data_IF_904037209222
#
_entry.id   IF_904037209222
#
_cell.length_a   1.000
_cell.length_b   1.000
_cell.length_c   1.000
_cell.angle_alpha   90.00
_cell.angle_beta   90.00
_cell.angle_gamma   90.00
#
_symmetry.space_group_name_H-M   'P 1'
#
loop_
_entity.id
_entity.type
_entity.pdbx_description
1 polymer ?
#
# COMPACT_ATOMS: atom_id res chain seq x y z
N UNK A 1 -19.91 23.56 12.42
CA UNK A 1 -19.07 23.50 10.78
C UNK A 1 -17.31 22.89 10.65
N UNK A 2 -17.18 23.01 12.34
CA UNK A 2 -15.43 22.34 12.45
C UNK A 2 -15.21 20.57 12.51
N UNK A 3 -16.23 20.33 13.51
CA UNK A 3 -16.34 18.50 13.38
C UNK A 3 -16.40 17.87 11.84
N UNK A 4 -16.93 18.37 11.22
CA UNK A 4 -17.07 16.87 9.75
C UNK A 4 -15.47 17.11 9.14
N UNK A 5 -15.15 18.29 9.18
CA UNK A 5 -13.79 18.16 8.16
C UNK A 5 -12.57 17.79 8.87
N UNK A 6 -12.83 17.60 10.54
CA UNK A 6 -12.17 16.83 11.49
C UNK A 6 -11.45 15.78 11.44
N UNK A 7 -12.81 14.98 10.59
CA UNK A 7 -12.48 13.30 10.77
C UNK A 7 -10.98 12.90 9.41
N UNK A 8 -11.85 13.75 8.42
CA UNK A 8 -10.69 13.47 7.26
C UNK A 8 -9.41 13.85 7.12
N UNK A 9 -9.24 15.28 8.42
CA UNK A 9 -7.73 15.61 9.04
C UNK A 9 -6.86 14.77 9.65
N UNK A 10 -7.72 14.02 10.81
CA UNK A 10 -7.14 13.14 11.87
C UNK A 10 -7.18 12.20 11.04
N UNK A 11 -7.99 11.37 10.44
CA UNK A 11 -7.35 10.15 9.74
C UNK A 11 -6.35 10.20 8.62
N UNK A 12 -5.98 11.12 8.01
CA UNK A 12 -4.78 11.55 7.20
C UNK A 12 -3.87 12.16 8.54
N UNK A 13 -4.09 12.66 9.31
CA UNK A 13 -2.70 13.04 10.08
C UNK A 13 -1.95 11.44 10.82
N UNK A 14 -3.43 10.88 11.37
CA UNK A 14 -2.87 9.44 11.81
C UNK A 14 -2.32 8.60 11.05
N UNK A 15 -2.36 8.12 9.65
CA UNK A 15 -1.72 7.48 9.00
C UNK A 15 -0.42 7.86 8.68
N UNK A 16 -0.22 9.16 8.15
CA UNK A 16 1.21 9.60 7.60
C UNK A 16 1.82 10.20 9.46
N UNK A 17 1.18 10.25 10.22
CA UNK A 17 2.07 9.77 12.08
C UNK A 17 2.68 8.20 11.98
N UNK A 18 1.53 7.33 11.69
CA UNK A 18 2.05 5.81 11.81
C UNK A 18 3.19 5.56 11.05
N UNK A 19 3.35 6.01 9.35
CA UNK A 19 4.15 6.25 8.51
C UNK A 19 5.57 6.72 9.00
N UNK A 20 5.60 7.53 9.38
CA UNK A 20 6.77 8.47 10.07
C UNK A 20 7.20 7.54 11.47
N UNK A 21 6.80 7.21 11.94
CA UNK A 21 7.08 6.01 13.10
C UNK A 21 8.03 5.04 12.58
N UNK A 22 6.60 4.35 11.57
CA UNK A 22 7.45 3.33 10.89
C UNK A 22 9.10 3.47 9.96
N UNK A 23 8.72 4.57 9.93
CA UNK A 23 10.51 4.89 8.89
C UNK A 23 11.38 5.27 10.10
N UNK A 24 11.24 6.05 11.03
CA UNK A 24 12.14 6.08 12.11
C UNK A 24 12.48 4.57 12.77
N UNK A 25 11.22 3.66 13.23
CA UNK A 25 12.04 2.04 13.18
C UNK A 25 12.66 1.37 12.11
N UNK A 26 12.35 1.54 11.16
CA UNK A 26 13.37 0.68 10.06
C UNK A 26 14.22 1.61 10.24
N UNK A 27 14.54 2.62 9.93
CA UNK A 27 16.23 3.62 10.04
C UNK A 27 17.13 2.72 11.37
N UNK A 28 16.25 2.84 12.79
CA UNK A 28 17.15 2.15 13.77
C UNK A 28 17.34 0.99 13.65
N UNK A 29 16.36 -0.07 13.02
CA UNK A 29 16.42 -1.48 13.41
C UNK A 29 17.71 -1.80 11.56
N UNK A 30 17.73 -0.25 10.69
CA UNK A 30 18.71 -0.71 9.67
C UNK A 30 20.06 -0.42 10.74
N UNK A 31 20.12 0.52 11.18
CA UNK A 31 21.65 0.91 12.42
C UNK A 31 21.48 -0.85 12.83
N UNK A 32 20.86 -1.44 14.02
CA UNK A 32 20.82 -2.16 14.67
C UNK A 32 21.49 -3.50 13.64
N UNK A 33 20.62 -3.62 12.10
CA UNK A 33 21.37 -4.92 11.53
C UNK A 33 23.14 -4.41 10.93
N UNK A 34 22.98 -3.15 10.55
CA UNK A 34 24.33 -3.04 10.24
C UNK A 34 25.21 -3.15 10.87
N UNK A 35 25.36 -3.00 12.24
CA UNK A 35 26.37 -2.78 13.61
C UNK A 35 26.68 -3.96 13.88
N UNK A 36 25.73 -5.44 13.83
CA UNK A 36 25.60 -6.62 13.89
C UNK A 36 26.24 -7.23 12.46
N UNK A 37 25.89 -7.29 11.63
CA UNK A 37 26.46 -7.42 10.72
C UNK A 37 27.92 -8.43 10.29
N UNK A 38 28.14 -9.09 9.97
CA UNK A 38 29.66 -9.74 9.84
C UNK A 38 29.31 -10.08 7.91
N UNK A 39 30.16 -8.82 7.18
CA UNK A 39 29.87 -9.21 5.95
C UNK A 39 30.78 -10.13 5.47
N UNK A 40 30.28 -11.17 4.96
CA UNK A 40 31.34 -12.16 4.93
C UNK A 40 30.94 -12.37 3.24
N UNK A 41 32.68 -12.85 2.50
CA UNK A 41 32.29 -12.77 0.89
C UNK A 41 31.94 -14.27 0.85
N UNK A 42 30.43 -14.67 0.56
CA UNK A 42 29.43 -15.85 0.33
C UNK A 42 29.18 -16.07 -1.35
N UNK A 43 29.60 -16.79 -1.58
CA UNK A 43 29.20 -17.58 -2.72
C UNK A 43 27.99 -17.72 -3.16
N UNK A 44 27.44 -17.12 -4.30
CA UNK A 44 26.14 -18.28 -4.40
C UNK A 44 25.64 -19.42 -4.28
N UNK A 45 24.39 -19.77 -4.02
CA UNK A 45 24.29 -21.19 -3.73
C UNK A 45 24.00 -21.42 -5.27
N UNK A 46 24.61 -22.79 -5.91
CA UNK A 46 24.50 -23.54 -6.82
C UNK A 46 23.00 -24.39 -7.02
N UNK A 47 22.14 -23.34 -7.14
CA UNK A 47 20.41 -23.81 -7.46
C UNK A 47 20.33 -25.26 -8.73
N UNK A 48 19.78 -26.08 -8.34
CA UNK A 48 19.36 -26.63 -9.13
C UNK A 48 17.17 -26.69 -9.24
N UNK A 49 17.21 -25.95 -10.10
CA UNK A 49 15.63 -26.57 -10.49
C UNK A 49 14.95 -27.75 -10.34
N UNK A 50 13.87 -27.61 -9.55
CA UNK A 50 12.78 -28.27 -9.25
C UNK A 50 11.83 -28.08 -9.25
N UNK A 51 10.65 -29.31 -9.64
CA UNK A 51 9.33 -28.73 -9.90
C UNK A 51 8.86 -28.40 -7.81
N UNK A 52 7.73 -27.41 -7.76
CA UNK A 52 7.57 -27.31 -6.54
C UNK A 52 6.77 -26.09 -6.25
N UNK A 53 6.45 -25.66 -5.33
CA UNK A 53 5.08 -25.12 -5.21
C UNK A 53 5.90 -24.46 -3.80
N UNK A 54 5.41 -22.57 -3.64
CA UNK A 54 6.02 -21.95 -2.73
C UNK A 54 5.19 -20.74 -2.27
N UNK A 55 4.98 -20.60 -1.40
CA UNK A 55 3.81 -19.42 -0.41
C UNK A 55 5.13 -18.75 0.11
N UNK A 56 4.99 -17.31 -0.03
CA UNK A 56 5.88 -16.53 0.90
C UNK A 56 4.93 -14.87 0.89
N UNK A 57 5.08 -14.53 2.52
CA UNK A 57 4.31 -13.36 3.20
C UNK A 57 5.79 -12.46 3.60
N UNK A 58 5.36 -11.55 3.49
CA UNK A 58 6.48 -10.32 3.57
C UNK A 58 5.49 -9.31 4.08
N UNK A 59 6.06 -8.40 5.09
CA UNK A 59 5.43 -7.05 5.69
C UNK A 59 6.35 -5.72 4.24
N UNK A 60 5.83 -4.91 3.96
CA UNK A 60 5.47 -3.81 3.52
C UNK A 60 5.51 -2.47 3.83
N UNK A 61 5.78 -1.54 3.43
CA UNK A 61 5.04 -0.48 4.11
C UNK A 61 3.73 0.13 4.05
N UNK A 62 2.82 -0.69 3.55
CA UNK A 62 1.08 -0.64 3.03
C UNK A 62 0.39 -1.61 3.70
N UNK A 63 1.16 -2.77 4.33
CA UNK A 63 0.50 -4.13 4.33
C UNK A 63 1.45 -5.22 3.94
N UNK A 64 0.97 -6.45 4.07
CA UNK A 64 1.29 -7.76 3.73
C UNK A 64 1.40 -8.07 2.21
N UNK A 65 2.58 -8.69 1.69
CA UNK A 65 2.50 -8.87 0.60
C UNK A 65 2.90 -10.29 0.14
N UNK A 66 1.58 -11.06 -0.46
CA UNK A 66 1.68 -12.35 -0.43
C UNK A 66 2.18 -12.81 -2.18
N UNK A 67 3.46 -13.67 -1.82
CA UNK A 67 3.82 -14.86 -3.30
C UNK A 67 3.29 -16.21 -3.13
N UNK A 68 2.46 -16.60 -4.48
CA UNK A 68 2.70 -17.95 -4.29
C UNK A 68 3.29 -18.28 -5.75
N UNK A 69 4.07 -18.85 -6.23
CA UNK A 69 4.60 -19.45 -7.64
C UNK A 69 4.77 -21.31 -7.27
N UNK A 70 4.08 -21.47 -8.46
CA UNK A 70 4.59 -23.32 -8.68
C UNK A 70 5.40 -23.22 -9.98
N UNK A 71 6.58 -24.17 -9.66
CA UNK A 71 7.68 -24.04 -10.40
C UNK A 71 7.51 -25.00 -11.19
N UNK A 72 8.03 -25.73 -12.45
CA UNK A 72 8.13 -27.03 -13.27
C UNK A 72 9.47 -27.49 -12.86
N UNK A 73 9.79 -28.92 -13.45
CA UNK A 73 11.28 -29.36 -13.38
C UNK A 73 12.25 -28.34 -14.15
N UNK A 74 12.07 -27.69 -14.81
CA UNK A 74 13.48 -26.94 -15.84
C UNK A 74 13.05 -25.48 -14.92
N UNK A 75 12.16 -25.29 -13.81
CA UNK A 75 12.17 -24.16 -12.76
C UNK A 75 11.43 -22.93 -13.75
N UNK A 76 10.67 -23.37 -14.57
CA UNK A 76 9.21 -22.48 -15.31
C UNK A 76 8.28 -22.09 -13.81
N UNK A 77 8.02 -21.13 -13.95
CA UNK A 77 6.97 -20.15 -13.63
C UNK A 77 5.36 -21.24 -14.33
N UNK A 78 4.49 -22.19 -13.54
CA UNK A 78 3.92 -22.82 -14.13
C UNK A 78 2.29 -22.04 -13.61
N UNK A 79 2.37 -21.31 -12.63
CA UNK A 79 1.36 -20.63 -11.95
C UNK A 79 2.12 -19.68 -10.70
N UNK A 80 1.63 -18.63 -10.71
CA UNK A 80 1.43 -17.11 -10.16
C UNK A 80 0.48 -16.21 -10.11
N UNK A 81 0.22 -16.48 -8.42
CA UNK A 81 -0.21 -15.33 -7.50
C UNK A 81 -0.18 -14.00 -6.71
N UNK A 82 -0.23 -13.33 -7.32
CA UNK A 82 0.28 -12.42 -6.30
C UNK A 82 -0.94 -10.88 -5.39
N UNK A 83 -0.62 -11.25 -3.88
CA UNK A 83 -1.79 -10.09 -2.99
C UNK A 83 -1.01 -8.92 -3.05
N UNK A 84 -1.24 -7.73 -3.47
CA UNK A 84 -0.47 -6.79 -3.12
C UNK A 84 -1.19 -5.73 -2.19
N UNK A 85 -0.50 -5.48 -1.18
CA UNK A 85 -1.39 -4.38 0.18
C UNK A 85 -1.88 -3.53 -0.54
N UNK A 86 -1.76 -2.75 -1.74
CA UNK A 86 -2.73 -1.92 -1.98
C UNK A 86 -4.18 -2.73 -2.48
N UNK A 87 -3.87 -3.74 -3.06
CA UNK A 87 -5.16 -4.51 -3.80
C UNK A 87 -6.04 -4.69 -2.24
N UNK A 88 -5.47 -4.72 -0.96
CA UNK A 88 -6.03 -5.63 0.31
C UNK A 88 -6.70 -4.55 0.63
N UNK A 89 -6.17 -3.05 0.38
CA UNK A 89 -6.63 -1.90 1.07
C UNK A 89 -7.90 -0.96 0.03
N UNK A 90 -8.28 -1.71 -0.81
CA UNK A 90 -8.87 -0.73 -1.64
C UNK A 90 -10.37 -1.30 -1.53
N UNK A 91 -10.97 -2.60 -0.48
CA UNK A 91 -12.49 -1.94 0.10
C UNK A 91 -12.52 -1.32 1.29
N UNK A 92 -11.25 -1.10 1.97
CA UNK A 92 -11.49 -0.19 3.02
C UNK A 92 -11.46 1.27 2.23
N UNK A 93 -10.47 1.79 1.28
CA UNK A 93 -10.54 2.92 0.66
C UNK A 93 -11.76 3.22 -0.19
N UNK A 94 -12.74 1.88 -0.63
CA UNK A 94 -14.18 2.59 -1.05
C UNK A 94 -14.81 2.62 -0.16
N UNK A 95 -14.88 2.12 0.91
CA UNK A 95 -16.09 1.95 2.24
C UNK A 95 -15.66 3.56 3.01
N UNK A 96 -14.72 3.94 3.31
CA UNK A 96 -14.17 5.26 3.36
C UNK A 96 -14.86 6.68 2.65
N UNK A 97 -14.26 6.14 1.19
CA UNK A 97 -14.82 7.45 0.92
C UNK A 97 -16.53 7.52 0.03
N UNK A 98 -17.14 6.61 0.43
CA UNK A 98 -18.76 6.10 0.43
C UNK A 98 -19.07 7.02 1.82
N UNK A 99 -18.59 6.83 3.44
CA UNK A 99 -18.41 7.32 4.10
C UNK A 99 -18.54 8.77 4.29
N UNK A 100 -17.55 9.45 3.84
CA UNK A 100 -16.95 10.90 3.62
C UNK A 100 -18.15 11.47 2.82
N UNK A 101 -18.24 10.96 1.53
CA UNK A 101 -18.80 11.48 0.61
C UNK A 101 -19.98 12.94 1.28
N UNK A 102 -21.02 12.24 2.05
CA UNK A 102 -22.04 12.62 2.56
C UNK A 102 -21.58 13.85 3.01
N UNK A 103 -20.90 13.83 3.83
CA UNK A 103 -20.32 15.18 4.73
C UNK A 103 -19.48 16.45 3.90
N UNK A 104 -19.17 16.17 2.74
CA UNK A 104 -18.64 16.70 1.79
C UNK A 104 -19.19 17.28 0.19
N UNK A 105 -20.57 16.64 -0.08
CA UNK A 105 -21.64 17.33 -1.07
C UNK A 105 -21.96 18.71 -1.16
N UNK A 106 -22.04 19.52 0.35
CA UNK A 106 -22.32 20.47 0.09
C UNK A 106 -20.77 21.86 -0.68
N UNK A 107 -19.64 21.52 -0.94
CA UNK A 107 -18.74 22.08 -1.28
C UNK A 107 -18.97 22.05 -2.82
N UNK A 108 -18.14 22.72 -3.39
CA UNK A 108 -17.77 22.93 -4.55
C UNK A 108 -16.98 21.58 -5.41
N UNK A 109 -17.33 21.09 -6.64
CA UNK A 109 -17.23 19.81 -7.14
C UNK A 109 -15.45 19.89 -7.40
N UNK A 110 -14.43 21.02 -7.40
CA UNK A 110 -13.01 20.90 -7.51
C UNK A 110 -12.71 20.82 -5.98
N UNK A 111 -13.26 21.09 -4.75
CA UNK A 111 -13.54 20.98 -3.74
C UNK A 111 -13.52 19.63 -3.20
N UNK A 112 -14.53 18.90 -3.45
CA UNK A 112 -15.06 17.72 -3.61
C UNK A 112 -13.84 16.61 -3.81
N UNK A 113 -13.55 16.92 -4.97
CA UNK A 113 -12.45 16.21 -6.17
C UNK A 113 -10.98 16.09 -4.98
N UNK A 114 -10.61 17.12 -4.69
CA UNK A 114 -9.76 17.63 -4.02
C UNK A 114 -9.45 16.83 -2.55
N UNK A 115 -10.58 16.84 -1.98
CA UNK A 115 -10.75 15.52 -0.41
C UNK A 115 -10.95 14.62 -0.51
N UNK A 116 -11.48 14.04 -1.75
CA UNK A 116 -11.13 12.28 -1.84
C UNK A 116 -10.08 12.05 -2.59
N UNK A 117 -9.31 12.82 -3.26
CA UNK A 117 -8.13 12.74 -3.71
C UNK A 117 -6.65 12.67 -2.50
N UNK A 118 -7.04 13.36 -1.46
CA UNK A 118 -5.78 13.40 -0.12
C UNK A 118 -6.73 12.30 0.21
N UNK A 119 -7.73 11.74 0.73
CA UNK A 119 -7.76 10.52 1.28
C UNK A 119 -7.48 9.23 0.72
N UNK A 120 -7.88 9.14 -0.84
CA UNK A 120 -6.92 7.77 -1.58
C UNK A 120 -5.86 7.94 -1.55
N UNK A 121 -4.82 9.42 -1.35
CA UNK A 121 -3.62 9.77 -1.07
C UNK A 121 -2.72 8.98 0.54
N UNK A 122 -4.02 9.07 1.42
CA UNK A 122 -3.60 8.13 2.56
C UNK A 122 -3.23 7.25 2.93
N UNK A 123 -3.84 6.36 1.50
CA UNK A 123 -3.66 4.82 1.38
C UNK A 123 -2.15 4.99 0.91
N UNK A 124 -1.10 5.43 0.70
CA UNK A 124 -0.51 5.53 -0.52
C UNK A 124 -0.55 4.73 -1.58
N UNK A 125 -1.07 5.04 -2.47
CA UNK A 125 -1.75 3.94 -3.20
C UNK A 125 -0.89 3.39 -4.40
N UNK A 126 0.37 1.73 -4.39
CA UNK A 126 1.09 1.98 -5.46
C UNK A 126 0.77 1.90 -6.87
N UNK A 127 -0.51 2.78 -7.69
CA UNK A 127 -1.05 2.78 -8.90
C UNK A 127 0.13 2.95 -9.90
N UNK A 128 1.11 3.14 -11.25
CA UNK A 128 1.37 4.11 -11.85
C UNK A 128 1.82 4.99 -12.34
N UNK A 129 0.62 6.35 -11.38
CA UNK A 129 0.46 7.64 -11.76
C UNK A 129 0.02 8.17 -11.04
N UNK A 130 0.59 8.13 -9.68
CA UNK A 130 -0.27 9.22 -8.20
C UNK A 130 -0.51 10.50 -8.85
N UNK A 131 -0.34 11.25 -9.06
CA UNK A 131 -0.20 12.24 -9.36
C UNK A 131 -2.09 12.79 -9.57
N UNK A 132 -2.41 12.23 -10.98
CA UNK A 132 -3.56 12.99 -11.76
C UNK A 132 -4.50 11.72 -12.10
N UNK A 133 -5.21 11.24 -11.36
CA UNK A 133 -5.82 9.97 -11.37
C UNK A 133 -6.78 9.76 -11.16
N UNK A 134 -8.00 10.87 -10.62
CA UNK A 134 -9.37 10.10 -10.15
C UNK A 134 -10.23 11.33 -11.38
N UNK A 135 -10.74 10.69 -11.75
CA UNK A 135 -11.89 10.96 -13.02
C UNK A 135 -13.02 10.86 -12.39
N UNK A 136 -13.71 12.26 -11.91
CA UNK A 136 -15.32 12.15 -11.44
C UNK A 136 -16.48 12.53 -12.77
N UNK A 137 -16.92 11.20 -12.88
CA UNK A 137 -18.09 11.48 -13.96
C UNK A 137 -19.40 11.79 -12.77
N UNK A 138 -20.31 13.20 -13.09
CA UNK A 138 -21.19 13.97 -12.42
C UNK A 138 -22.22 13.63 -13.22
N UNK A 139 -23.27 12.78 -12.87
CA UNK A 139 -24.61 12.48 -13.35
C UNK A 139 -25.63 13.60 -12.75
N UNK A 140 -25.63 14.25 -14.14
CA UNK A 140 -26.68 15.50 -14.11
C UNK A 140 -28.30 14.80 -13.50
N UNK A 141 -28.87 14.80 -12.42
CA UNK A 141 -30.24 14.48 -12.47
C UNK A 141 -30.97 15.81 -12.50
#
# INVERSE_FOLDING_TARGET
MLEKTGILLLFYACQNFVEEQYKFFALSSSHDICSALEVTDEKPPKLSPKAGHGIAAVEVPRGTLWHEYTLDADGMITYANIITPTAQNLLSMQEDIKRVLPSILGKKKEDIVMDVEKLIRAYDPCFSCSAHFLEVNWDEH
#
